data_IF_253101476681
#
_entry.id   IF_253101476681
#
_cell.length_a   1.000
_cell.length_b   1.000
_cell.length_c   1.000
_cell.angle_alpha   90.00
_cell.angle_beta   90.00
_cell.angle_gamma   90.00
#
_symmetry.space_group_name_H-M   'P 1'
#
loop_
_entity.id
_entity.type
_entity.pdbx_description
1 polymer ?
#
# COMPACT_ATOMS: atom_id res chain seq x y z
N UNK A 1 -14.34 0.56 12.22
CA UNK A 1 -14.73 -0.59 11.40
C UNK A 1 -16.27 -0.41 11.64
N UNK A 2 -17.50 -0.28 10.67
CA UNK A 2 -18.58 -0.48 10.92
C UNK A 2 -19.35 -1.45 10.70
N UNK A 3 -20.02 -2.31 11.34
CA UNK A 3 -20.66 -3.76 11.35
C UNK A 3 -22.18 -3.51 10.50
N UNK A 4 -22.51 -4.32 9.84
CA UNK A 4 -23.66 -4.81 9.14
C UNK A 4 -24.84 -5.24 10.08
N UNK A 5 -26.07 -4.33 10.78
CA UNK A 5 -26.74 -4.76 11.57
C UNK A 5 -28.04 -5.68 11.13
N UNK A 6 -28.28 -5.59 10.04
CA UNK A 6 -29.76 -6.38 9.60
C UNK A 6 -29.70 -6.86 8.53
N UNK A 7 -28.92 -8.29 9.50
CA UNK A 7 -28.66 -9.76 8.58
C UNK A 7 -30.20 -10.47 8.48
N UNK A 8 -30.51 -10.95 7.85
CA UNK A 8 -31.53 -11.08 7.39
C UNK A 8 -31.54 -13.09 7.53
N UNK A 9 -30.22 -13.68 7.16
CA UNK A 9 -30.11 -15.03 7.42
C UNK A 9 -28.96 -15.48 8.18
N UNK A 10 -29.22 -16.27 8.85
CA UNK A 10 -28.28 -17.21 9.61
C UNK A 10 -27.38 -18.35 9.00
N UNK A 11 -27.84 -18.33 7.56
CA UNK A 11 -26.81 -19.58 6.91
C UNK A 11 -25.28 -18.52 6.31
N UNK A 12 -24.34 -18.88 7.10
CA UNK A 12 -22.75 -18.80 7.07
C UNK A 12 -22.66 -19.13 6.03
N UNK A 13 -22.19 -18.38 4.85
CA UNK A 13 -21.39 -19.09 3.26
C UNK A 13 -19.88 -18.83 3.51
N UNK A 14 -19.22 -19.44 3.17
CA UNK A 14 -17.63 -19.40 2.54
C UNK A 14 -16.97 -19.07 1.81
N UNK A 15 -16.62 -18.09 0.88
CA UNK A 15 -16.43 -17.71 -0.38
C UNK A 15 -14.92 -17.51 -0.77
N UNK A 16 -14.51 -17.65 -1.73
CA UNK A 16 -12.84 -17.95 -2.24
C UNK A 16 -12.87 -16.25 -2.80
N UNK A 17 -12.01 -15.44 -2.84
CA UNK A 17 -11.79 -13.93 -3.55
C UNK A 17 -10.49 -13.46 -3.64
N UNK A 18 -10.56 -13.31 -5.17
CA UNK A 18 -8.96 -13.17 -5.52
C UNK A 18 -8.76 -11.38 -6.01
N UNK A 19 -8.06 -10.86 -6.10
CA UNK A 19 -7.67 -9.22 -6.67
C UNK A 19 -6.47 -9.75 -7.78
N UNK A 20 -6.32 -11.33 -8.17
CA UNK A 20 -5.20 -11.38 -9.24
C UNK A 20 -3.63 -11.24 -8.70
N UNK A 21 -3.19 -11.31 -7.51
CA UNK A 21 -2.06 -10.48 -7.03
C UNK A 21 -1.22 -11.77 -6.75
N UNK A 22 -2.02 -12.77 -5.97
CA UNK A 22 -1.78 -14.02 -5.85
C UNK A 22 -1.78 -15.13 -6.11
N UNK A 23 -1.93 -16.44 -5.97
CA UNK A 23 -2.35 -17.97 -6.45
C UNK A 23 -3.17 -18.28 -5.27
N UNK A 24 -2.85 -18.09 -4.14
CA UNK A 24 -3.55 -18.71 -3.29
C UNK A 24 -4.47 -17.81 -3.26
N UNK A 25 -5.91 -17.96 -3.06
CA UNK A 25 -7.66 -17.28 -2.83
C UNK A 25 -7.91 -16.85 -1.54
N UNK A 26 -8.30 -15.84 -1.22
CA UNK A 26 -8.57 -15.39 0.19
C UNK A 26 -10.32 -15.87 0.81
N UNK A 27 -10.00 -16.51 1.60
CA UNK A 27 -11.36 -17.57 1.99
C UNK A 27 -11.94 -16.90 3.24
N UNK A 28 -13.24 -15.92 2.94
CA UNK A 28 -13.77 -15.14 4.04
C UNK A 28 -15.53 -15.53 4.09
N UNK A 29 -15.86 -15.17 5.31
CA UNK A 29 -17.17 -15.78 5.66
C UNK A 29 -18.35 -14.58 5.16
N UNK A 30 -18.84 -15.19 4.78
CA UNK A 30 -20.95 -13.76 4.15
C UNK A 30 -22.24 -14.07 4.76
N UNK A 31 -22.50 -12.95 4.81
CA UNK A 31 -23.84 -13.44 5.33
C UNK A 31 -25.04 -12.75 4.33
N UNK A 32 -26.40 -13.21 4.30
CA UNK A 32 -27.32 -12.08 3.72
C UNK A 32 -27.43 -11.22 5.10
N UNK A 33 -28.01 -9.90 4.50
CA UNK A 33 -27.99 -8.66 4.99
C UNK A 33 -29.44 -8.56 4.73
N UNK A 34 -30.76 -6.95 4.54
CA UNK A 34 -31.32 -6.75 4.21
C UNK A 34 -30.73 -4.90 4.08
N UNK A 35 -31.08 -4.52 2.91
CA UNK A 35 -29.91 -3.67 1.93
C UNK A 35 -31.28 -2.41 2.32
N UNK A 36 -31.06 -1.53 2.91
CA UNK A 36 -31.53 0.04 3.20
C UNK A 36 -31.86 1.04 2.05
N UNK A 37 -32.26 1.74 2.13
CA UNK A 37 -32.51 2.78 0.91
C UNK A 37 -31.66 3.37 0.60
N UNK A 38 -30.49 3.72 1.43
CA UNK A 38 -28.71 3.97 1.62
C UNK A 38 -27.82 2.96 0.72
N UNK A 39 -28.02 1.80 0.88
CA UNK A 39 -26.98 0.63 0.55
C UNK A 39 -27.18 0.97 -0.84
N UNK A 40 -25.74 0.66 -1.36
CA UNK A 40 -25.39 0.37 -2.76
C UNK A 40 -24.57 -1.06 -3.02
N UNK A 41 -26.21 -1.62 -3.53
CA UNK A 41 -25.88 -3.04 -3.73
C UNK A 41 -25.76 -3.15 -5.46
N UNK A 42 -25.58 -2.32 -5.82
CA UNK A 42 -24.76 -2.22 -7.48
C UNK A 42 -23.56 -1.56 -7.94
N UNK A 43 -22.92 -2.84 -8.71
CA UNK A 43 -21.59 -1.90 -9.51
C UNK A 43 -22.03 -0.96 -10.38
N UNK A 44 -21.46 0.00 -10.63
CA UNK A 44 -21.98 0.77 -11.29
C UNK A 44 -20.55 1.47 -12.15
N UNK A 45 -20.48 1.61 -13.69
CA UNK A 45 -19.41 1.96 -13.90
C UNK A 45 -19.29 2.75 -15.43
N UNK A 46 -18.67 3.71 -15.69
CA UNK A 46 -19.22 4.46 -16.77
C UNK A 46 -17.70 4.14 -18.52
N UNK A 47 -18.93 4.55 -19.07
CA UNK A 47 -17.93 3.85 -20.44
C UNK A 47 -18.49 4.89 -21.55
N UNK A 48 -17.36 5.65 -22.28
CA UNK A 48 -17.90 6.34 -23.82
C UNK A 48 -18.00 5.90 -25.10
N UNK A 49 -19.02 6.26 -25.33
CA UNK A 49 -19.94 5.44 -26.10
C UNK A 49 -20.52 6.63 -27.04
N UNK A 50 -20.59 6.24 -28.35
CA UNK A 50 -20.93 7.34 -29.57
C UNK A 50 -19.57 7.88 -30.16
N UNK A 51 -20.00 9.10 -31.26
CA UNK A 51 -18.99 9.31 -32.14
C UNK A 51 -18.21 10.28 -31.40
N UNK A 52 -19.15 11.24 -30.24
CA UNK A 52 -18.62 12.20 -29.35
C UNK A 52 -17.58 11.85 -27.73
N UNK A 53 -17.99 10.56 -27.89
CA UNK A 53 -17.34 9.98 -26.50
C UNK A 53 -18.25 10.26 -25.33
N UNK A 54 -19.45 10.16 -25.36
CA UNK A 54 -20.38 10.71 -24.45
C UNK A 54 -20.00 9.79 -23.46
N UNK A 55 -20.10 10.02 -22.06
CA UNK A 55 -20.23 9.34 -21.01
C UNK A 55 -21.03 8.55 -20.49
N UNK A 56 -21.59 7.47 -20.95
CA UNK A 56 -22.83 6.34 -20.26
C UNK A 56 -22.45 5.58 -19.21
N UNK A 57 -23.56 6.40 -18.07
CA UNK A 57 -23.20 5.44 -16.65
C UNK A 57 -23.94 3.92 -16.71
N UNK A 58 -23.16 3.34 -16.58
CA UNK A 58 -24.05 1.68 -16.79
C UNK A 58 -24.15 0.96 -14.82
N UNK A 59 -24.61 0.29 -15.22
CA UNK A 59 -25.27 -0.23 -13.62
C UNK A 59 -25.36 -2.17 -13.94
N UNK A 60 -24.79 -2.81 -13.00
CA UNK A 60 -25.18 -4.21 -12.08
C UNK A 60 -25.48 -4.25 -11.30
N UNK A 61 -26.91 -4.92 -10.89
CA UNK A 61 -27.02 -5.36 -9.89
C UNK A 61 -26.08 -6.72 -8.71
N UNK A 62 -25.82 -6.79 -7.77
CA UNK A 62 -25.21 -7.88 -7.25
C UNK A 62 -26.01 -8.14 -5.87
N UNK A 63 -25.85 -9.46 -5.11
CA UNK A 63 -26.55 -9.76 -4.06
C UNK A 63 -26.55 -9.40 -2.70
N UNK A 64 -27.30 -8.92 -2.20
CA UNK A 64 -26.72 -7.92 -0.36
C UNK A 64 -26.19 -9.00 0.84
N UNK A 65 -25.32 -9.37 0.45
CA UNK A 65 -24.31 -9.83 1.15
C UNK A 65 -22.80 -8.93 2.11
N UNK A 66 -22.73 -9.41 3.24
CA UNK A 66 -21.71 -8.57 4.07
C UNK A 66 -20.97 -9.66 4.40
N UNK A 67 -19.50 -9.24 5.30
CA UNK A 67 -18.52 -10.06 6.31
C UNK A 67 -19.74 -10.59 7.20
N UNK A 68 -19.33 -11.39 8.01
CA UNK A 68 -19.89 -11.82 9.01
C UNK A 68 -19.36 -11.54 10.57
N UNK A 69 -17.88 -11.16 10.39
CA UNK A 69 -17.25 -10.48 11.06
C UNK A 69 -16.56 -9.54 10.58
N UNK A 70 -16.32 -8.19 10.91
CA UNK A 70 -15.41 -7.54 9.95
C UNK A 70 -13.99 -7.69 10.97
N UNK A 71 -14.11 -7.82 11.59
CA UNK A 71 -12.85 -7.02 12.67
C UNK A 71 -12.15 -8.85 12.86
N UNK A 72 -12.62 -10.48 12.97
CA UNK A 72 -12.39 -11.08 12.75
C UNK A 72 -11.68 -11.51 11.12
N UNK A 73 -12.51 -10.70 10.22
CA UNK A 73 -11.90 -10.71 8.41
C UNK A 73 -10.47 -10.27 8.46
N UNK A 74 -10.65 -8.78 9.51
CA UNK A 74 -9.53 -7.80 9.54
C UNK A 74 -8.06 -8.63 10.04
N UNK A 75 -8.25 -9.28 11.11
CA UNK A 75 -7.06 -10.04 11.45
C UNK A 75 -6.82 -11.21 10.45
N UNK A 76 -7.78 -11.91 9.58
CA UNK A 76 -7.52 -13.15 8.58
C UNK A 76 -6.58 -12.64 8.03
N UNK A 77 -7.13 -11.41 7.43
CA UNK A 77 -7.00 -10.63 6.41
C UNK A 77 -5.52 -10.08 6.33
N UNK A 78 -4.81 -9.44 7.36
CA UNK A 78 -3.95 -9.15 7.19
C UNK A 78 -2.35 -10.02 7.69
N UNK A 79 -2.76 -11.10 8.37
CA UNK A 79 -2.40 -12.53 8.36
C UNK A 79 -2.48 -13.39 7.29
N UNK A 80 -3.18 -12.85 6.02
CA UNK A 80 -3.32 -13.69 4.75
C UNK A 80 -1.98 -12.22 3.88
N UNK A 81 -2.09 -11.28 4.12
CA UNK A 81 -1.05 -10.12 3.28
C UNK A 81 0.31 -10.60 3.28
N UNK A 82 0.78 -10.59 4.93
CA UNK A 82 1.54 -11.13 5.06
C UNK A 82 2.05 -12.53 4.63
N UNK A 83 1.80 -13.26 5.06
CA UNK A 83 1.81 -14.92 4.72
C UNK A 83 2.22 -14.94 3.20
N UNK A 84 1.16 -14.14 1.85
CA UNK A 84 0.80 -14.60 0.74
C UNK A 84 1.01 -13.67 -0.03
N UNK A 85 0.81 -12.41 0.47
CA UNK A 85 0.68 -10.85 -0.75
C UNK A 85 2.19 -10.67 -1.07
N UNK A 86 2.35 -10.03 0.42
CA UNK A 86 3.65 -9.48 0.28
C UNK A 86 4.89 -10.20 -0.13
N UNK A 87 5.46 -11.71 0.04
CA UNK A 87 5.96 -12.67 -0.70
C UNK A 87 5.51 -12.51 -2.67
N UNK A 88 4.74 -12.81 -2.21
CA UNK A 88 4.13 -13.02 -4.49
C UNK A 88 4.88 -11.05 -4.50
N UNK A 89 4.46 -10.32 -4.15
CA UNK A 89 4.76 -8.70 -4.44
C UNK A 89 5.94 -8.96 -4.34
N UNK A 90 6.90 -9.36 -3.52
CA UNK A 90 8.64 -9.13 -3.35
C UNK A 90 8.86 -10.01 -4.64
N UNK A 91 8.34 -11.17 -4.42
CA UNK A 91 9.04 -11.94 -5.82
C UNK A 91 8.88 -11.09 -7.24
N UNK A 92 7.59 -11.14 -7.55
CA UNK A 92 7.24 -10.19 -8.90
C UNK A 92 8.18 -8.85 -9.14
N UNK A 93 8.19 -8.51 -7.93
CA UNK A 93 9.18 -7.18 -8.08
C UNK A 93 10.42 -6.65 -7.76
N UNK A 94 11.30 -8.34 -7.52
CA UNK A 94 11.68 -8.18 -7.34
C UNK A 94 13.11 -8.55 -8.91
N UNK A 95 14.36 -7.25 -8.97
CA UNK A 95 15.08 -7.25 -10.19
C UNK A 95 15.37 -8.57 -11.00
N UNK A 96 15.08 -9.13 -11.78
CA UNK A 96 15.80 -9.74 -12.63
C UNK A 96 17.05 -9.11 -12.61
N UNK A 97 18.27 -9.61 -13.44
CA UNK A 97 19.44 -9.47 -13.30
C UNK A 97 19.62 -7.97 -14.42
N UNK A 98 19.04 -7.52 -15.21
CA UNK A 98 18.96 -6.62 -15.99
C UNK A 98 18.92 -5.07 -15.36
N UNK A 99 18.70 -5.14 -13.77
CA UNK A 99 18.66 -3.30 -13.56
C UNK A 99 19.75 -3.42 -13.02
N UNK A 100 21.04 -4.58 -12.37
CA UNK A 100 22.50 -4.43 -12.14
C UNK A 100 23.10 -3.15 -12.65
N UNK A 101 22.68 -2.73 -14.28
CA UNK A 101 23.25 -2.13 -15.14
C UNK A 101 22.60 -0.45 -15.03
N UNK A 102 21.79 -0.24 -14.06
CA UNK A 102 20.96 1.15 -14.69
C UNK A 102 21.59 2.13 -13.80
N UNK A 103 22.56 1.35 -12.17
CA UNK A 103 22.52 2.38 -11.04
C UNK A 103 23.90 2.81 -11.28
N UNK A 104 25.02 2.73 -12.26
CA UNK A 104 25.99 3.79 -12.61
C UNK A 104 25.39 5.24 -13.05
N UNK A 105 25.34 6.35 -12.18
CA UNK A 105 25.73 7.68 -12.81
C UNK A 105 23.78 8.26 -12.08
N UNK A 106 23.29 7.74 -11.35
CA UNK A 106 21.99 8.50 -10.64
C UNK A 106 22.46 8.67 -9.45
N UNK A 107 21.45 10.35 -9.10
CA UNK A 107 21.42 10.54 -7.77
C UNK A 107 21.14 9.96 -6.83
N UNK A 108 21.50 10.13 -5.39
CA UNK A 108 21.55 8.89 -4.44
C UNK A 108 19.70 10.18 -3.83
N UNK A 109 18.88 11.16 -3.99
CA UNK A 109 17.87 11.48 -3.71
C UNK A 109 17.12 10.77 -4.60
N UNK A 110 17.56 10.53 -6.26
CA UNK A 110 16.82 10.38 -7.03
C UNK A 110 16.64 8.67 -6.82
N UNK A 111 17.61 8.01 -6.21
CA UNK A 111 17.39 6.58 -6.39
C UNK A 111 16.81 6.21 -5.17
N UNK A 112 16.42 7.03 -4.03
CA UNK A 112 15.70 6.93 -2.68
C UNK A 112 14.61 7.28 -3.23
N UNK A 113 13.91 8.32 -4.07
CA UNK A 113 12.85 8.44 -4.50
C UNK A 113 12.15 7.60 -5.41
N UNK A 114 13.32 6.77 -6.45
CA UNK A 114 12.54 6.28 -7.14
C UNK A 114 12.37 4.55 -6.84
N UNK A 115 13.40 4.29 -5.64
CA UNK A 115 13.11 3.03 -4.92
C UNK A 115 11.46 3.46 -4.08
N UNK A 116 11.11 4.43 -3.45
CA UNK A 116 9.81 4.34 -2.93
C UNK A 116 9.15 4.85 -3.93
N UNK A 117 8.97 5.31 -4.90
CA UNK A 117 8.47 5.91 -5.71
C UNK A 117 7.58 4.22 -6.68
N UNK A 118 8.98 3.41 -6.69
CA UNK A 118 8.79 1.56 -7.71
C UNK A 118 8.31 1.17 -6.59
N UNK A 119 8.70 1.13 -4.98
CA UNK A 119 7.59 0.61 -4.25
C UNK A 119 6.43 0.70 -4.11
N UNK A 120 5.87 1.82 -4.36
CA UNK A 120 4.29 2.66 -4.36
C UNK A 120 3.72 1.94 -5.57
N UNK A 121 4.64 1.86 -6.74
CA UNK A 121 3.86 1.98 -7.79
C UNK A 121 3.56 0.14 -7.75
N UNK A 122 4.65 -0.63 -7.37
CA UNK A 122 4.62 -2.30 -7.31
C UNK A 122 3.69 -2.60 -6.54
N UNK A 123 3.63 -1.79 -5.60
CA UNK A 123 2.25 -1.57 -4.86
C UNK A 123 1.03 -0.63 -6.08
N UNK A 124 0.64 -1.90 -7.09
CA UNK A 124 -0.48 -1.28 -7.88
C UNK A 124 -1.60 -0.84 -6.99
N UNK A 125 -1.88 0.10 -5.77
CA UNK A 125 -2.68 0.79 -5.07
C UNK A 125 -4.08 1.14 -5.84
N UNK A 126 -3.86 1.83 -7.24
CA UNK A 126 -4.60 2.19 -7.74
C UNK A 126 -5.71 1.43 -8.92
N UNK A 127 -4.77 0.16 -9.47
CA UNK A 127 -5.70 -0.86 -10.14
C UNK A 127 -6.32 -1.76 -9.29
N UNK A 128 -6.04 -2.28 -7.72
CA UNK A 128 -6.09 -3.24 -7.04
C UNK A 128 -6.94 -2.46 -5.28
N UNK A 129 -7.87 -1.60 -5.45
CA UNK A 129 -8.66 -1.19 -4.75
C UNK A 129 -9.68 -2.47 -4.85
N UNK A 130 -10.55 -2.96 -3.56
CA UNK A 130 -11.07 -3.74 -3.41
C UNK A 130 -12.23 -4.10 -4.30
N UNK A 131 -12.61 -2.65 -5.43
CA UNK A 131 -13.34 -3.23 -6.01
C UNK A 131 -12.74 -3.53 -7.48
N UNK A 132 -11.89 -4.51 -7.37
CA UNK A 132 -11.72 -5.59 -8.66
C UNK A 132 -11.31 -6.65 -7.77
N UNK A 133 -11.74 -6.65 -7.03
CA UNK A 133 -11.78 -8.49 -6.35
C UNK A 133 -12.88 -9.36 -6.93
N UNK A 134 -13.10 -10.29 -6.94
CA UNK A 134 -14.12 -11.04 -8.01
C UNK A 134 -13.92 -12.75 -7.05
N UNK A 135 -15.32 -13.33 -6.98
CA UNK A 135 -15.45 -14.73 -6.32
C UNK A 135 -14.58 -15.44 -7.71
N UNK A 136 -13.82 -16.43 -7.29
CA UNK A 136 -13.40 -17.18 -7.65
C UNK A 136 -13.24 -18.91 -7.39
N UNK A 137 -14.05 -18.60 -6.21
CA UNK A 137 -14.27 -20.23 -5.48
C UNK A 137 -15.80 -20.76 -6.31
N UNK A 138 -16.08 -22.15 -6.06
CA UNK A 138 -17.31 -22.63 -6.16
C UNK A 138 -18.72 -21.71 -5.83
N UNK A 139 -18.80 -21.71 -4.39
CA UNK A 139 -19.81 -20.65 -4.38
C UNK A 139 -19.19 -19.11 -4.76
N UNK A 140 -20.60 -18.82 -5.69
CA UNK A 140 -20.85 -17.49 -6.29
C UNK A 140 -22.52 -16.95 -5.41
N UNK A 141 -22.55 -17.10 -4.07
CA UNK A 141 -23.53 -16.51 -3.72
C UNK A 141 -24.76 -16.37 -4.59
N UNK A 142 -24.96 -17.30 -5.72
CA UNK A 142 -25.97 -17.47 -6.88
C UNK A 142 -25.93 -16.27 -7.67
N UNK A 143 -24.63 -15.63 -7.75
CA UNK A 143 -24.92 -14.51 -9.10
C UNK A 143 -24.11 -15.40 -10.16
N UNK A 144 -23.75 -14.55 -11.14
CA UNK A 144 -23.57 -15.15 -12.53
C UNK A 144 -22.71 -13.52 -12.80
N UNK A 145 -21.36 -14.50 -13.63
CA UNK A 145 -20.86 -13.37 -14.59
C UNK A 145 -21.45 -13.09 -15.39
N UNK A 146 -20.76 -11.37 -15.36
CA UNK A 146 -21.40 -10.48 -16.92
C UNK A 146 -20.35 -11.23 -18.25
N UNK A 147 -21.26 -11.19 -19.26
CA UNK A 147 -20.70 -12.35 -20.25
C UNK A 147 -21.61 -11.39 -21.40
N UNK A 148 -22.08 -10.51 -21.46
CA UNK A 148 -23.33 -9.91 -22.87
C UNK A 148 -22.33 -8.31 -23.18
N UNK A 149 -22.24 -7.44 -21.92
CA UNK A 149 -21.07 -6.32 -21.88
C UNK A 149 -19.69 -6.46 -21.57
N UNK A 150 -18.97 -6.37 -22.76
CA UNK A 150 -17.71 -5.97 -22.38
C UNK A 150 -16.57 -5.25 -22.09
N UNK A 151 -17.67 -4.36 -22.12
CA UNK A 151 -17.43 -3.28 -21.26
C UNK A 151 -17.49 -2.76 -19.53
N UNK A 152 -18.22 -4.26 -19.13
CA UNK A 152 -18.24 -4.39 -17.85
C UNK A 152 -16.69 -4.46 -17.33
N UNK A 153 -16.24 -4.36 -16.05
CA UNK A 153 -15.04 -4.31 -15.62
C UNK A 153 -14.16 -5.73 -15.14
N UNK A 154 -15.16 -6.23 -14.92
CA UNK A 154 -15.17 -7.56 -14.52
C UNK A 154 -16.07 -8.56 -15.27
N UNK A 155 -15.88 -8.83 -16.78
CA UNK A 155 -16.38 -9.09 -18.06
C UNK A 155 -15.71 -10.80 -17.58
N UNK A 156 -16.67 -11.80 -17.62
CA UNK A 156 -16.01 -12.87 -17.77
C UNK A 156 -16.38 -13.70 -16.32
N UNK A 157 -16.13 -12.46 -14.97
CA UNK A 157 -15.68 -13.03 -13.56
C UNK A 157 -17.21 -12.78 -12.55
N UNK A 158 -17.05 -13.24 -11.64
CA UNK A 158 -18.65 -12.73 -10.78
C UNK A 158 -17.64 -11.76 -9.74
N UNK A 159 -18.78 -10.49 -10.10
CA UNK A 159 -18.37 -9.66 -9.00
C UNK A 159 -18.89 -9.85 -7.30
N UNK A 160 -17.43 -9.29 -6.63
CA UNK A 160 -18.00 -9.31 -4.95
C UNK A 160 -18.75 -8.34 -5.02
N UNK A 161 -19.95 -8.72 -3.79
CA UNK A 161 -20.39 -7.84 -3.22
C UNK A 161 -20.66 -6.34 -2.99
N UNK A 162 -20.84 -5.56 -2.94
CA UNK A 162 -20.17 -4.28 -2.80
C UNK A 162 -20.46 -3.65 -1.15
N UNK A 163 -21.46 -4.28 -0.43
CA UNK A 163 -20.98 -3.86 0.55
C UNK A 163 -19.72 -4.38 1.51
N UNK A 164 -19.34 -5.83 1.01
CA UNK A 164 -18.26 -6.53 1.25
C UNK A 164 -16.75 -5.54 1.05
N UNK A 165 -16.98 -4.96 -0.24
CA UNK A 165 -15.76 -4.42 -0.88
C UNK A 165 -15.74 -3.40 0.18
N UNK A 166 -16.68 -2.30 0.41
CA UNK A 166 -16.86 -1.44 1.25
C UNK A 166 -16.03 -1.82 2.43
N UNK A 167 -16.73 -2.74 3.36
CA UNK A 167 -16.30 -3.08 4.23
C UNK A 167 -14.50 -3.66 4.36
N UNK A 168 -14.10 -4.11 3.48
CA UNK A 168 -12.55 -4.44 2.86
C UNK A 168 -11.95 -2.48 2.97
N UNK A 169 -13.05 -1.73 2.38
CA UNK A 169 -11.75 -0.67 2.08
C UNK A 169 -12.03 -0.12 3.55
N UNK A 170 -12.69 -0.30 4.21
CA UNK A 170 -12.95 0.25 6.07
C UNK A 170 -11.54 -0.56 6.52
N UNK A 171 -11.09 -1.87 6.56
CA UNK A 171 -10.22 -2.49 6.97
C UNK A 171 -8.97 -2.01 6.41
N UNK A 172 -8.85 -1.81 5.02
CA UNK A 172 -7.62 -1.07 4.77
C UNK A 172 -7.40 0.30 4.89
N UNK A 173 -8.23 0.64 5.15
CA UNK A 173 -7.69 2.36 6.03
C UNK A 173 -7.98 2.45 7.37
N UNK A 174 -8.74 1.71 8.19
CA UNK A 174 -8.48 1.57 9.10
C UNK A 174 -7.81 0.49 10.17
N UNK A 175 -7.11 -0.26 10.04
CA UNK A 175 -6.00 -1.03 10.04
C UNK A 175 -4.61 -1.29 9.44
N UNK A 176 -4.62 -1.07 8.41
CA UNK A 176 -3.32 -1.97 7.73
C UNK A 176 -2.88 -0.04 7.30
N UNK A 177 -3.27 1.12 6.68
CA UNK A 177 -2.95 1.95 6.00
C UNK A 177 -2.55 3.05 7.42
N UNK A 178 -3.56 3.06 8.86
CA UNK A 178 -3.14 3.84 9.76
C UNK A 178 -1.70 2.98 10.13
N UNK A 179 -1.77 1.93 10.75
CA UNK A 179 -0.80 1.19 11.36
C UNK A 179 0.46 1.86 10.28
N UNK A 180 0.78 1.21 9.27
CA UNK A 180 1.43 1.67 8.22
C UNK A 180 2.19 2.68 8.35
N UNK A 181 1.43 3.69 8.20
CA UNK A 181 1.41 5.38 8.29
C UNK A 181 1.87 5.94 9.64
N UNK A 182 1.68 5.05 10.66
CA UNK A 182 2.34 5.68 12.35
C UNK A 182 3.90 4.74 12.03
N UNK A 183 3.59 3.49 12.12
CA UNK A 183 5.24 2.57 11.94
C UNK A 183 6.33 3.33 11.05
N UNK A 184 5.93 3.81 9.95
CA UNK A 184 6.76 4.90 8.87
C UNK A 184 7.28 6.33 9.76
N UNK A 185 6.03 6.66 10.34
CA UNK A 185 6.41 8.29 10.87
C UNK A 185 7.30 7.39 12.31
N UNK A 186 6.66 6.70 13.36
CA UNK A 186 8.07 6.19 14.22
C UNK A 186 9.35 5.78 13.59
N UNK A 187 9.60 5.42 12.77
CA UNK A 187 10.98 5.08 12.05
C UNK A 187 11.43 6.06 11.62
N UNK A 188 10.66 7.25 10.78
CA UNK A 188 11.28 8.73 10.35
C UNK A 188 11.79 9.88 11.51
N UNK A 189 10.97 9.58 12.98
CA UNK A 189 10.88 9.75 13.88
C UNK A 189 12.32 9.50 14.83
N UNK A 190 12.50 7.75 14.94
CA UNK A 190 13.53 7.50 15.38
C UNK A 190 14.89 8.11 14.34
N UNK A 191 14.94 7.84 13.08
CA UNK A 191 15.49 8.87 12.47
C UNK A 191 15.92 10.03 12.50
N UNK A 192 15.13 11.03 13.15
CA UNK A 192 15.25 12.29 13.65
C UNK A 192 16.23 12.58 14.86
N UNK A 193 15.34 11.36 15.76
CA UNK A 193 15.93 11.26 17.27
C UNK A 193 17.45 10.86 17.09
N UNK A 194 17.57 10.13 16.52
CA UNK A 194 19.17 9.04 15.98
C UNK A 194 19.65 10.52 15.36
N UNK A 195 19.57 11.57 14.34
CA UNK A 195 20.17 12.59 14.15
C UNK A 195 20.32 13.63 15.01
N UNK A 196 19.33 14.20 15.96
CA UNK A 196 19.25 15.08 16.81
C UNK A 196 20.48 14.52 18.10
N UNK A 197 20.44 13.31 18.36
CA UNK A 197 21.53 12.85 19.67
C UNK A 197 22.71 12.55 19.24
N UNK A 198 23.07 12.05 18.12
CA UNK A 198 24.30 11.31 17.56
C UNK A 198 24.56 12.95 16.79
N UNK A 199 24.31 13.91 16.41
CA UNK A 199 24.50 15.16 16.17
C UNK A 199 25.14 16.11 17.52
N UNK A 200 25.09 15.73 18.68
CA UNK A 200 25.80 16.38 20.00
C UNK A 200 27.28 15.87 20.12
N UNK A 201 27.95 14.86 19.24
CA UNK A 201 29.09 14.85 19.00
C UNK A 201 29.94 15.38 17.73
N UNK A 202 31.00 15.45 17.71
CA UNK A 202 31.71 16.14 16.34
C UNK A 202 31.73 14.77 15.25
N UNK A 203 31.55 15.07 14.05
CA UNK A 203 31.35 14.00 13.25
C UNK A 203 32.70 13.30 12.64
N UNK A 204 32.77 12.47 12.28
CA UNK A 204 34.10 11.89 12.08
C UNK A 204 34.52 12.97 10.85
N UNK A 205 36.37 13.28 11.01
CA UNK A 205 36.43 13.56 9.86
C UNK A 205 36.79 12.61 8.44
N UNK A 206 36.34 12.94 7.23
CA UNK A 206 36.46 12.36 6.31
C UNK A 206 38.09 11.99 6.06
N UNK A 207 38.85 13.14 6.39
CA UNK A 207 40.26 12.70 6.28
C UNK A 207 40.81 11.96 6.65
N UNK A 208 40.27 11.59 7.78
CA UNK A 208 41.05 10.50 8.93
C UNK A 208 40.04 9.45 9.10
N UNK A 209 39.88 8.34 7.80
CA UNK A 209 38.93 6.96 8.20
C UNK A 209 39.85 5.85 9.59
N UNK A 210 41.06 6.42 9.74
CA UNK A 210 41.26 5.36 10.88
C UNK A 210 41.16 5.52 12.53
N UNK A 211 40.13 7.06 12.17
CA UNK A 211 39.53 7.26 13.87
C UNK A 211 38.14 6.49 13.57
N UNK A 212 37.75 5.82 12.63
CA UNK A 212 36.08 5.46 12.67
C UNK A 212 36.12 4.78 14.25
N UNK A 213 37.04 3.51 14.85
CA UNK A 213 36.59 3.39 15.67
C UNK A 213 36.64 4.05 17.69
N UNK A 214 36.90 5.43 17.27
CA UNK A 214 36.94 6.14 18.17
C UNK A 214 35.44 6.96 18.06
N UNK A 215 34.43 6.91 17.30
CA UNK A 215 33.47 7.83 17.02
C UNK A 215 31.80 6.77 16.96
N UNK A 216 30.86 7.42 17.26
CA UNK A 216 29.38 7.33 17.58
C UNK A 216 29.25 5.99 16.28
N UNK A 217 29.82 6.39 15.23
CA UNK A 217 29.27 4.96 14.10
C UNK A 217 30.60 3.99 13.71
N UNK A 218 31.26 3.56 14.95
CA UNK A 218 32.01 2.52 15.09
C UNK A 218 31.21 1.28 14.91
N UNK A 219 29.86 1.12 15.13
CA UNK A 219 28.86 0.00 14.80
C UNK A 219 28.50 -0.20 13.56
N UNK A 220 28.83 0.85 12.92
CA UNK A 220 28.41 1.10 11.27
C UNK A 220 29.25 -0.43 10.48
N UNK A 221 28.54 -0.78 9.37
CA UNK A 221 29.04 -1.71 8.26
C UNK A 221 30.04 -0.58 7.41
N UNK A 222 30.90 -0.98 6.74
CA UNK A 222 31.64 -0.33 5.72
C UNK A 222 30.68 0.38 4.78
N UNK A 223 29.83 -0.68 4.15
CA UNK A 223 29.05 0.17 3.20
C UNK A 223 28.13 1.21 3.49
N UNK A 224 27.57 1.22 5.04
CA UNK A 224 27.07 2.03 5.62
C UNK A 224 27.66 3.07 6.00
N UNK A 225 28.99 3.30 6.70
CA UNK A 225 29.73 4.29 6.75
C UNK A 225 30.02 4.97 5.76
N UNK A 226 30.50 4.17 3.98
CA UNK A 226 30.76 5.42 3.61
C UNK A 226 29.75 5.68 2.89
N UNK A 227 28.42 5.02 2.59
CA UNK A 227 26.86 6.38 2.43
C UNK A 227 26.60 7.54 3.11
N UNK A 228 26.97 7.11 4.72
CA UNK A 228 27.02 8.42 5.26
C UNK A 228 28.18 9.82 5.02
N UNK A 229 28.93 9.04 4.96
CA UNK A 229 30.46 9.88 4.54
C UNK A 229 30.58 10.33 2.83
N UNK A 230 29.87 9.68 2.11
CA UNK A 230 29.43 10.17 0.83
C UNK A 230 28.26 11.88 0.71
N UNK A 231 26.98 11.17 1.61
CA UNK A 231 26.02 11.82 1.98
C UNK A 231 26.67 13.56 2.65
N UNK A 232 27.20 13.05 3.80
CA UNK A 232 28.13 14.58 4.34
C UNK A 232 28.87 15.37 3.49
N UNK A 233 29.54 14.68 2.29
CA UNK A 233 30.97 15.55 1.48
C UNK A 233 29.62 16.03 0.06
N UNK A 234 28.13 15.67 -0.15
CA UNK A 234 27.50 15.86 -1.52
C UNK A 234 27.18 17.42 -0.64
N UNK A 235 27.67 18.28 -1.88
CA UNK A 235 27.31 19.83 -2.03
C UNK A 235 26.58 20.26 -2.04
N UNK A 236 25.34 19.23 -2.31
CA UNK A 236 23.21 19.51 -2.73
C UNK A 236 22.97 19.57 -0.99
N UNK A 237 23.52 18.47 -0.58
CA UNK A 237 22.98 18.09 0.99
C UNK A 237 23.59 19.36 2.01
N UNK A 238 25.09 19.56 1.73
CA UNK A 238 25.72 20.44 2.68
C UNK A 238 24.60 21.66 2.05
N UNK A 239 24.70 21.71 1.61
CA UNK A 239 23.23 23.09 0.83
C UNK A 239 21.89 23.37 1.19
N UNK A 240 21.27 22.55 1.57
CA UNK A 240 19.87 22.00 2.56
C UNK A 240 20.24 22.04 3.91
N UNK A 241 21.57 21.74 4.67
CA UNK A 241 22.43 21.44 5.90
C UNK A 241 22.31 22.80 6.60
N UNK A 242 23.46 23.67 5.27
CA UNK A 242 23.42 25.16 5.49
C UNK A 242 22.07 25.80 5.98
N UNK A 243 21.07 25.54 5.23
CA UNK A 243 19.36 26.30 5.22
C UNK A 243 19.20 26.05 6.91
N UNK A 244 19.02 24.72 6.98
CA UNK A 244 18.58 23.99 8.55
C UNK A 244 19.14 24.02 9.87
N UNK A 245 20.95 24.66 9.42
CA UNK A 245 21.81 25.01 10.73
C UNK A 245 21.31 26.96 10.86
N UNK A 246 20.96 27.52 10.23
CA UNK A 246 20.45 28.79 10.05
C UNK A 246 19.08 28.67 10.63
N UNK A 247 18.10 28.02 10.14
CA UNK A 247 16.45 28.00 10.72
C UNK A 247 16.62 27.54 12.14
N UNK A 248 17.96 26.71 12.49
CA UNK A 248 17.95 26.38 14.32
C UNK A 248 18.95 27.36 14.75
N UNK A 249 19.65 27.95 14.34
CA UNK A 249 20.24 29.28 15.06
C UNK A 249 19.43 30.56 15.12
N UNK A 250 18.48 30.98 14.06
CA UNK A 250 17.55 31.91 14.35
C UNK A 250 16.29 31.59 14.11
N UNK A 251 15.66 30.30 14.71
CA UNK A 251 14.36 30.20 15.28
C UNK A 251 13.36 30.46 13.64
N UNK A 252 13.51 30.30 12.56
CA UNK A 252 12.86 30.34 11.53
C UNK A 252 12.00 32.31 11.39
N UNK A 253 13.02 33.05 12.18
CA UNK A 253 12.80 34.47 12.22
C UNK A 253 13.38 35.25 10.60
N UNK A 254 13.69 34.61 9.74
CA UNK A 254 14.46 34.85 8.87
C UNK A 254 13.97 34.58 7.44
N UNK A 255 12.60 34.62 7.27
CA UNK A 255 11.85 35.48 5.64
C UNK A 255 11.43 36.91 6.04
#
# INVERSE_FOLDING_TARGET
>A
MKDVGDRVDTEVRTIQITLGICSEPLEIKVVRFRAGAGDVVARFWTVKEGERGDEVRKKKDLEPYCLVDVWATATHFEKYIIDNAVPTMIRVNTPHELLQKTFLGQDVIHKTYIMAVQHYLSMDVSGHTTGSAYICGEDTLGMKPETKDETYPLFGKVSMPRIIVAQFDSINHTKLLSNFVEELQEGCNNILVHWHYYNCHPWPKADAPWERHKHFMSELSSEQHDLVMETMTDTRIQKQLSVWKRYREENGFGE
#
